data_IF_282263148061
#
_entry.id   IF_282263148061
#
_cell.length_a   1.000
_cell.length_b   1.000
_cell.length_c   1.000
_cell.angle_alpha   90.00
_cell.angle_beta   90.00
_cell.angle_gamma   90.00
#
_symmetry.space_group_name_H-M   'P 1'
#
loop_
_entity.id
_entity.type
_entity.pdbx_description
1 polymer ?
#
# COMPACT_ATOMS: atom_id res chain seq x y z
N UNK A 1 12.12 -25.89 45.20
CA UNK A 1 12.95 -25.99 43.35
C UNK A 1 11.90 -25.11 42.65
N UNK A 2 11.78 -24.02 42.39
CA UNK A 2 11.05 -23.83 41.45
C UNK A 2 10.98 -23.69 39.80
N UNK A 3 10.32 -24.77 39.16
CA UNK A 3 10.27 -24.78 37.55
C UNK A 3 10.77 -23.76 36.65
N UNK A 4 11.84 -23.79 36.29
CA UNK A 4 12.00 -22.51 35.08
C UNK A 4 10.73 -22.83 34.08
N UNK A 5 10.05 -20.99 34.00
CA UNK A 5 9.43 -20.71 32.35
C UNK A 5 10.17 -20.89 31.31
N UNK A 6 9.01 -22.42 30.72
CA UNK A 6 10.02 -22.09 28.86
C UNK A 6 9.79 -20.86 28.30
N UNK A 7 11.39 -20.71 27.80
CA UNK A 7 11.54 -19.56 27.43
C UNK A 7 10.52 -19.09 25.97
N UNK A 8 9.93 -18.14 25.64
CA UNK A 8 9.12 -18.11 25.28
C UNK A 8 9.31 -18.00 23.19
N UNK A 9 10.64 -17.86 23.15
CA UNK A 9 11.23 -18.24 22.02
C UNK A 9 11.41 -19.45 21.51
N UNK A 10 11.83 -20.42 22.48
CA UNK A 10 11.97 -22.09 22.23
C UNK A 10 10.29 -22.38 21.99
N UNK A 11 9.56 -22.09 23.13
CA UNK A 11 8.06 -21.92 22.43
C UNK A 11 7.61 -22.44 21.13
N UNK A 12 7.80 -20.79 20.97
CA UNK A 12 7.47 -20.26 19.52
C UNK A 12 8.34 -21.17 18.16
N UNK A 13 9.70 -21.83 18.63
CA UNK A 13 10.04 -22.60 17.62
C UNK A 13 9.50 -23.51 17.32
N UNK A 14 9.13 -24.23 18.63
CA UNK A 14 8.33 -25.68 18.73
C UNK A 14 7.01 -25.96 18.16
N UNK A 15 6.61 -24.46 18.56
CA UNK A 15 5.13 -24.46 17.67
C UNK A 15 5.32 -24.50 16.14
N UNK A 16 6.24 -23.55 15.66
CA UNK A 16 6.02 -23.03 13.98
C UNK A 16 6.94 -24.72 13.57
N UNK A 17 7.88 -25.87 14.23
CA UNK A 17 8.39 -27.14 13.91
C UNK A 17 6.86 -27.96 13.54
N UNK A 18 6.11 -27.80 14.54
CA UNK A 18 5.01 -28.58 14.92
C UNK A 18 3.56 -28.62 13.41
N UNK A 19 3.69 -27.39 13.42
CA UNK A 19 2.65 -26.59 12.33
C UNK A 19 3.19 -26.81 10.96
N UNK A 20 5.21 -26.64 10.15
CA UNK A 20 5.74 -26.83 9.63
C UNK A 20 5.54 -28.37 8.70
N UNK A 21 6.13 -29.24 9.83
CA UNK A 21 6.10 -30.48 9.35
C UNK A 21 4.81 -31.06 8.64
N UNK A 22 3.96 -30.83 9.71
CA UNK A 22 3.06 -31.64 8.61
C UNK A 22 2.52 -30.87 7.29
N UNK A 23 2.39 -29.56 7.28
CA UNK A 23 2.33 -29.01 6.02
C UNK A 23 3.09 -29.31 4.78
N UNK A 24 4.53 -29.46 5.01
CA UNK A 24 5.38 -29.83 4.21
C UNK A 24 5.55 -31.27 3.62
N UNK A 25 5.18 -31.72 4.59
CA UNK A 25 4.56 -33.49 4.03
C UNK A 25 3.03 -33.13 3.46
N UNK A 26 1.95 -32.37 3.43
CA UNK A 26 1.05 -32.37 2.97
C UNK A 26 1.34 -31.66 1.86
N UNK A 27 2.20 -30.77 1.40
CA UNK A 27 2.81 -30.12 -0.01
C UNK A 27 3.22 -31.48 -0.70
N UNK A 28 4.31 -32.04 -0.32
CA UNK A 28 4.99 -32.97 -1.00
C UNK A 28 4.25 -34.34 -1.45
N UNK A 29 3.11 -34.84 -0.61
CA UNK A 29 1.96 -35.16 -1.15
C UNK A 29 0.81 -34.76 -2.15
N UNK A 30 0.88 -33.55 -2.45
CA UNK A 30 -0.02 -33.25 -3.81
C UNK A 30 0.57 -32.78 -4.86
N UNK A 31 2.06 -32.74 -4.52
CA UNK A 31 3.47 -32.95 -5.66
C UNK A 31 3.22 -33.79 -5.86
N UNK A 32 3.13 -35.03 -5.32
CA UNK A 32 3.42 -36.08 -5.46
C UNK A 32 2.76 -36.78 -6.87
N UNK A 33 3.33 -37.76 -7.82
CA UNK A 33 2.45 -38.25 -9.13
C UNK A 33 1.40 -39.50 -8.71
N UNK A 34 -0.01 -39.26 -8.93
CA UNK A 34 -0.50 -40.41 -8.56
C UNK A 34 0.10 -42.01 -8.87
N UNK A 35 -0.07 -42.41 -7.58
CA UNK A 35 -0.04 -44.08 -7.43
C UNK A 35 -0.68 -44.76 -8.41
N UNK A 36 0.15 -46.37 -9.09
CA UNK A 36 -0.42 -46.84 -10.09
C UNK A 36 -1.98 -47.33 -9.53
N UNK A 37 -2.83 -47.66 -9.67
CA UNK A 37 -4.24 -48.35 -9.63
C UNK A 37 -4.20 -49.64 -9.24
N UNK A 38 -3.97 -50.61 -7.48
CA UNK A 38 -4.11 -52.00 -7.67
C UNK A 38 -5.64 -51.95 -7.03
N UNK A 39 -6.15 -53.30 -7.38
CA UNK A 39 -7.25 -53.63 -6.78
C UNK A 39 -8.68 -53.60 -5.63
N UNK A 40 -9.30 -52.90 -6.06
CA UNK A 40 -11.05 -53.26 -5.16
C UNK A 40 -10.31 -54.17 -3.95
N UNK A 41 -10.39 -53.23 -2.53
CA UNK A 41 -10.89 -53.87 -1.55
C UNK A 41 -12.04 -52.23 -1.14
N UNK A 42 -13.50 -52.79 -0.84
CA UNK A 42 -14.16 -51.34 -0.46
C UNK A 42 -13.42 -50.79 0.48
N UNK A 43 -13.26 -49.15 0.80
CA UNK A 43 -12.93 -48.64 1.97
C UNK A 43 -13.94 -48.82 2.75
N UNK A 44 -13.02 -48.84 4.38
CA UNK A 44 -13.99 -48.23 5.51
C UNK A 44 -14.77 -46.89 4.90
N UNK A 45 -16.22 -46.31 4.77
CA UNK A 45 -16.68 -45.52 4.82
C UNK A 45 -15.89 -44.23 4.74
N UNK A 46 -14.74 -43.53 3.73
CA UNK A 46 -13.82 -42.73 3.77
C UNK A 46 -14.48 -41.70 4.65
N UNK A 47 -14.12 -41.35 6.34
CA UNK A 47 -14.12 -39.97 6.97
C UNK A 47 -13.70 -38.83 6.45
N UNK A 48 -15.37 -38.05 5.98
CA UNK A 48 -14.76 -36.85 4.89
C UNK A 48 -13.68 -36.49 6.21
N UNK A 49 -12.80 -36.30 5.26
CA UNK A 49 -11.07 -35.44 5.77
C UNK A 49 -11.70 -34.06 5.63
N UNK A 50 -11.95 -33.74 6.84
CA UNK A 50 -12.32 -31.90 7.14
C UNK A 50 -11.02 -31.42 6.64
N UNK A 51 -11.34 -30.59 5.14
CA UNK A 51 -10.26 -29.95 4.39
C UNK A 51 -10.06 -28.61 5.33
N UNK A 52 -8.96 -28.33 5.59
CA UNK A 52 -8.68 -26.61 5.65
C UNK A 52 -9.60 -25.58 4.60
N UNK A 53 -10.09 -24.77 5.34
CA UNK A 53 -10.75 -23.77 3.88
C UNK A 53 -9.63 -23.09 3.45
N UNK A 54 -9.77 -23.07 2.34
CA UNK A 54 -9.15 -22.46 1.57
C UNK A 54 -9.69 -20.93 1.44
N UNK A 55 -8.48 -19.79 1.42
CA UNK A 55 -8.88 -18.78 1.49
C UNK A 55 -8.48 -18.14 0.23
N UNK A 56 -9.43 -17.32 -0.41
CA UNK A 56 -9.32 -16.93 -1.87
C UNK A 56 -8.97 -15.24 -1.20
N UNK A 57 -7.59 -14.51 -1.62
CA UNK A 57 -7.36 -13.00 -1.24
C UNK A 57 -8.81 -12.01 -1.76
N UNK A 58 -9.76 -12.52 -2.79
CA UNK A 58 -11.28 -11.53 -2.55
C UNK A 58 -11.79 -11.50 -1.68
N UNK A 59 -11.61 -12.49 -0.43
CA UNK A 59 -12.46 -12.06 0.70
C UNK A 59 -11.98 -10.97 1.13
N UNK A 60 -10.52 -10.60 0.86
CA UNK A 60 -9.63 -8.85 1.68
C UNK A 60 -10.72 -8.11 2.09
N UNK A 61 -11.57 -7.58 1.06
CA UNK A 61 -12.55 -5.91 1.28
C UNK A 61 -13.15 -6.75 2.54
N UNK A 62 -14.09 -7.55 2.54
CA UNK A 62 -14.99 -8.12 3.88
C UNK A 62 -14.47 -8.24 4.79
N UNK A 63 -12.80 -8.57 4.73
CA UNK A 63 -12.01 -8.85 6.36
C UNK A 63 -11.43 -7.34 6.58
N UNK A 64 -11.31 -6.30 5.68
CA UNK A 64 -11.14 -5.00 5.67
C UNK A 64 -12.37 -4.13 6.46
N UNK A 65 -13.36 -4.47 6.23
CA UNK A 65 -14.65 -3.80 6.87
C UNK A 65 -15.10 -4.01 8.16
N UNK A 66 -14.78 -5.16 8.17
CA UNK A 66 -14.67 -5.68 9.83
C UNK A 66 -13.97 -5.07 11.11
N UNK A 67 -12.61 -5.09 10.24
CA UNK A 67 -11.72 -4.43 10.36
C UNK A 67 -12.02 -2.93 10.45
N UNK A 68 -12.78 -2.37 10.39
CA UNK A 68 -13.02 -0.86 10.30
C UNK A 68 -11.96 -0.07 9.22
N UNK A 69 -11.54 -0.39 8.53
CA UNK A 69 -11.04 -0.53 7.08
C UNK A 69 -12.19 -0.28 5.81
N UNK A 70 -13.09 0.84 5.70
CA UNK A 70 -13.81 0.69 4.94
C UNK A 70 -13.66 1.47 3.56
N UNK A 71 -12.76 2.37 3.05
CA UNK A 71 -11.79 3.19 1.98
C UNK A 71 -10.92 1.83 1.29
N UNK A 72 -10.17 1.40 2.40
CA UNK A 72 -9.40 0.07 2.02
C UNK A 72 -10.07 -0.84 1.19
N UNK A 73 -11.09 -1.14 1.92
CA UNK A 73 -12.54 -2.41 1.22
C UNK A 73 -12.74 -2.00 0.13
N UNK A 74 -12.85 -0.57 -0.50
CA UNK A 74 -13.44 0.27 -1.35
C UNK A 74 -11.99 0.28 -3.09
N UNK A 75 -11.01 0.38 -2.28
CA UNK A 75 -9.95 0.60 -2.91
C UNK A 75 -9.21 -0.72 -3.57
N UNK A 76 -9.32 -1.40 -2.35
CA UNK A 76 -9.06 -3.25 -3.00
C UNK A 76 -10.09 -3.84 -3.53
N UNK A 77 -11.59 -3.35 -3.47
CA UNK A 77 -12.40 -4.03 -4.83
C UNK A 77 -12.28 -3.35 -5.69
N UNK A 78 -11.88 -2.03 -6.16
CA UNK A 78 -11.79 -1.31 -7.13
C UNK A 78 -10.52 -2.08 -8.27
N UNK A 79 -9.41 -2.40 -7.39
CA UNK A 79 -8.42 -2.63 -7.83
C UNK A 79 -8.76 -4.75 -8.69
N UNK A 80 -9.84 -5.27 -7.77
CA UNK A 80 -10.01 -6.63 -7.97
C UNK A 80 -10.63 -6.41 -9.21
N UNK A 81 -11.55 -5.19 -9.31
CA UNK A 81 -12.76 -5.11 -10.38
C UNK A 81 -12.09 -4.56 -11.75
N UNK A 82 -11.09 -3.88 -11.32
CA UNK A 82 -9.85 -3.26 -12.87
C UNK A 82 -9.86 -4.02 -14.04
N UNK A 83 -9.54 -3.79 -15.09
CA UNK A 83 -9.10 -4.65 -16.12
C UNK A 83 -7.64 -4.40 -16.32
N UNK A 84 -6.80 -5.48 -16.55
CA UNK A 84 -5.65 -5.57 -16.14
C UNK A 84 -4.49 -4.43 -16.91
N UNK A 85 -3.63 -3.86 -15.47
CA UNK A 85 -3.11 -2.78 -15.36
C UNK A 85 -2.02 -2.53 -14.65
N UNK A 86 -0.84 -2.80 -15.08
CA UNK A 86 0.72 -2.66 -13.88
C UNK A 86 1.58 -1.78 -14.45
N UNK A 87 2.79 -1.65 -13.79
CA UNK A 87 3.69 -0.96 -13.83
C UNK A 87 4.94 -1.87 -14.14
N UNK A 88 5.63 -2.06 -14.98
CA UNK A 88 7.12 -3.07 -15.19
C UNK A 88 8.33 -2.33 -14.26
N UNK A 89 8.22 -1.44 -13.91
CA UNK A 89 8.80 -0.51 -12.90
C UNK A 89 8.86 0.06 -12.20
N UNK A 90 9.12 0.70 -10.92
CA UNK A 90 9.08 2.09 -10.25
C UNK A 90 8.72 3.35 -10.69
N UNK A 91 9.71 3.40 -11.96
CA UNK A 91 10.01 4.42 -12.73
C UNK A 91 8.38 4.55 -13.78
N UNK A 92 8.40 3.71 -14.37
CA UNK A 92 7.12 3.46 -15.05
C UNK A 92 5.60 3.98 -13.98
N UNK A 93 5.73 3.40 -12.57
CA UNK A 93 4.56 3.55 -12.11
C UNK A 93 4.62 5.23 -11.95
N UNK A 94 5.58 5.91 -11.54
CA UNK A 94 5.91 7.06 -11.46
C UNK A 94 5.31 7.82 -12.74
N UNK A 95 6.00 7.66 -13.44
CA UNK A 95 5.47 8.44 -14.84
C UNK A 95 4.26 7.62 -14.89
N UNK A 96 3.50 6.98 -14.80
CA UNK A 96 1.82 6.28 -15.32
C UNK A 96 2.06 5.58 -16.31
N UNK A 97 2.96 4.85 -16.51
CA UNK A 97 3.24 3.65 -17.76
C UNK A 97 2.58 2.30 -16.95
N UNK A 98 2.07 1.76 -18.19
CA UNK A 98 1.32 0.81 -18.12
C UNK A 98 2.50 -0.49 -18.48
N UNK A 99 2.47 -1.96 -18.83
CA UNK A 99 2.87 -3.21 -19.14
C UNK A 99 2.86 -3.29 -20.36
N UNK A 100 2.41 -2.15 -21.35
CA UNK A 100 2.88 -2.08 -22.57
C UNK A 100 2.93 -0.64 -22.96
N UNK A 101 3.81 -0.09 -22.01
CA UNK A 101 4.39 1.33 -22.42
C UNK A 101 4.12 2.62 -22.42
N UNK A 102 2.14 2.17 -22.22
CA UNK A 102 1.23 3.46 -22.61
C UNK A 102 1.00 4.40 -21.22
N UNK A 103 0.97 5.00 -21.50
CA UNK A 103 0.18 5.85 -20.54
C UNK A 103 -1.15 5.42 -19.79
N UNK A 104 -1.51 5.15 -18.68
CA UNK A 104 -2.34 4.79 -17.35
C UNK A 104 -3.83 5.95 -18.47
N UNK A 105 -4.75 5.32 -18.78
CA UNK A 105 -5.97 5.33 -19.23
C UNK A 105 -6.54 6.25 -18.07
N UNK A 106 -7.65 7.04 -18.52
CA UNK A 106 -8.17 7.42 -17.02
C UNK A 106 -9.18 6.63 -16.51
N UNK A 107 -9.66 5.21 -16.74
CA UNK A 107 -10.17 3.83 -16.01
C UNK A 107 -9.08 3.94 -14.57
N UNK A 108 -8.45 4.22 -14.70
CA UNK A 108 -6.61 4.13 -14.33
C UNK A 108 -6.10 4.99 -13.35
N UNK A 109 -7.33 6.30 -13.55
CA UNK A 109 -6.89 6.86 -12.13
C UNK A 109 -8.09 7.17 -11.30
N UNK A 110 -8.21 7.73 -9.88
CA UNK A 110 -9.40 7.64 -9.19
C UNK A 110 -8.49 9.07 -8.62
N UNK A 111 -9.79 9.42 -8.74
CA UNK A 111 -9.86 11.45 -8.10
C UNK A 111 -11.03 11.48 -6.72
N UNK A 112 -12.17 9.99 -6.65
CA UNK A 112 -12.44 10.03 -5.90
C UNK A 112 -12.68 9.45 -4.79
N UNK A 113 -12.22 8.15 -4.50
CA UNK A 113 -12.51 7.56 -3.38
C UNK A 113 -11.76 8.02 -2.18
N UNK A 114 -10.64 9.04 -2.05
CA UNK A 114 -9.58 9.46 -0.87
C UNK A 114 -10.06 11.02 -1.54
N UNK A 115 -10.10 11.65 -0.45
CA UNK A 115 -10.81 13.17 -0.43
C UNK A 115 -9.54 13.68 0.51
N UNK A 116 -9.03 14.91 0.76
CA UNK A 116 -8.23 15.50 1.40
C UNK A 116 -9.01 15.99 2.52
N UNK A 117 -10.12 16.12 3.13
CA UNK A 117 -11.23 16.32 4.06
C UNK A 117 -10.83 15.12 4.76
N UNK A 118 -11.25 13.77 4.44
CA UNK A 118 -11.24 12.27 5.03
C UNK A 118 -9.47 12.50 5.66
N UNK A 119 -9.00 12.56 4.65
CA UNK A 119 -7.15 12.04 4.90
C UNK A 119 -7.11 13.05 6.15
N UNK A 120 -7.15 14.31 6.30
CA UNK A 120 -6.71 15.36 7.39
C UNK A 120 -7.90 15.08 8.86
N UNK A 121 -8.61 13.82 8.83
CA UNK A 121 -9.37 13.41 9.96
C UNK A 121 -8.17 13.12 10.87
N UNK A 122 -7.13 12.00 10.16
CA UNK A 122 -5.85 11.58 10.45
C UNK A 122 -4.70 12.49 11.33
N UNK A 123 -4.90 12.29 12.55
CA UNK A 123 -3.47 13.44 13.15
C UNK A 123 -2.13 13.48 12.54
N UNK A 124 -1.68 12.26 12.09
CA UNK A 124 -0.58 11.94 11.66
C UNK A 124 -0.63 12.58 10.48
N UNK A 125 -1.67 12.42 9.24
CA UNK A 125 -1.41 13.15 7.90
C UNK A 125 -1.57 14.53 7.97
N UNK A 126 -2.22 15.13 9.08
CA UNK A 126 -2.55 16.55 9.77
C UNK A 126 -1.20 17.17 9.94
N UNK A 127 -0.40 16.71 11.01
CA UNK A 127 0.42 17.29 11.18
C UNK A 127 1.27 17.35 10.03
N UNK A 128 1.90 16.82 9.09
CA UNK A 128 2.84 16.38 7.71
C UNK A 128 2.06 17.44 6.85
N UNK A 129 0.83 17.53 6.66
CA UNK A 129 0.12 18.66 5.75
C UNK A 129 0.42 20.40 6.48
N UNK A 130 0.26 20.42 7.62
CA UNK A 130 1.06 21.62 8.15
C UNK A 130 2.32 21.85 8.28
N UNK A 131 3.11 21.13 8.61
CA UNK A 131 4.42 21.30 8.12
C UNK A 131 4.74 21.50 6.73
N UNK A 132 4.37 20.99 5.42
CA UNK A 132 4.31 20.92 4.41
C UNK A 132 4.19 23.10 4.20
N UNK A 133 2.69 23.12 4.35
CA UNK A 133 2.46 24.58 4.29
C UNK A 133 2.99 25.79 4.90
N UNK A 134 3.35 25.42 6.10
CA UNK A 134 4.29 26.33 6.94
C UNK A 134 5.55 26.35 7.26
N UNK A 135 6.30 25.34 6.68
CA UNK A 135 8.04 25.28 6.77
C UNK A 135 8.40 24.52 5.75
N UNK A 136 7.71 23.05 5.01
CA UNK A 136 8.29 22.78 4.22
C UNK A 136 8.25 23.44 2.19
N UNK A 137 7.40 23.90 1.90
CA UNK A 137 7.85 24.87 0.82
C UNK A 137 8.72 25.88 1.11
N UNK A 138 9.08 26.35 2.08
CA UNK A 138 10.21 27.57 1.92
C UNK A 138 11.87 27.16 1.95
N UNK A 139 12.26 25.59 2.47
CA UNK A 139 13.46 25.56 1.93
C UNK A 139 13.96 25.16 0.44
N UNK A 140 15.65 25.55 0.40
CA UNK A 140 16.33 25.67 -0.30
C UNK A 140 15.56 24.51 -1.81
N UNK A 141 15.75 23.34 -1.47
CA UNK A 141 15.10 22.52 -2.35
C UNK A 141 13.56 22.85 -2.85
N UNK A 142 12.62 23.31 -2.44
CA UNK A 142 11.95 23.99 -3.01
C UNK A 142 11.32 25.47 -3.64
N UNK A 143 12.35 26.15 -2.97
CA UNK A 143 12.92 27.12 -3.48
C UNK A 143 13.49 27.34 -5.18
N UNK A 144 14.54 26.11 -5.07
CA UNK A 144 15.31 25.96 -6.69
C UNK A 144 14.13 25.03 -7.84
N UNK A 145 13.24 24.14 -7.35
CA UNK A 145 12.23 23.81 -8.26
C UNK A 145 11.37 24.64 -8.30
N UNK A 146 10.66 25.32 -7.67
CA UNK A 146 9.72 26.87 -7.84
C UNK A 146 10.75 27.54 -8.71
N UNK A 147 11.69 28.32 -8.87
CA UNK A 147 12.74 29.01 -9.39
C UNK A 147 12.99 28.15 -11.17
N UNK A 148 13.01 26.82 -11.09
CA UNK A 148 13.37 26.20 -12.17
C UNK A 148 11.94 26.12 -13.52
N UNK A 149 10.61 25.99 -12.41
CA UNK A 149 9.44 25.78 -12.90
C UNK A 149 9.12 27.37 -13.42
N UNK A 150 9.07 28.19 -12.60
CA UNK A 150 8.88 29.51 -13.09
C UNK A 150 9.67 30.00 -14.17
N UNK A 151 11.08 29.99 -14.30
CA UNK A 151 12.11 30.51 -15.31
C UNK A 151 11.38 30.59 -16.67
N UNK A 152 10.58 29.60 -16.84
CA UNK A 152 9.52 29.25 -18.25
C UNK A 152 8.52 29.73 -18.53
N UNK A 153 8.51 30.76 -17.72
CA UNK A 153 7.15 31.34 -17.61
C UNK A 153 7.76 32.58 -17.46
N UNK A 154 8.59 32.87 -17.42
CA UNK A 154 9.33 34.30 -16.97
C UNK A 154 8.96 35.61 -17.48
N UNK A 155 8.39 35.68 -18.81
CA UNK A 155 8.25 36.88 -19.86
C UNK A 155 6.66 36.96 -19.94
N UNK A 156 5.81 36.04 -19.05
CA UNK A 156 4.57 36.94 -19.10
C UNK A 156 4.37 37.72 -17.40
N UNK A 157 3.01 38.06 -17.20
CA UNK A 157 3.09 38.99 -16.44
C UNK A 157 2.29 37.83 -15.12
N UNK A 158 1.94 37.05 -14.97
CA UNK A 158 1.69 36.07 -14.55
C UNK A 158 0.68 34.46 -14.96
N UNK A 159 0.54 33.87 -13.85
CA UNK A 159 0.33 32.40 -14.63
C UNK A 159 -0.22 31.85 -13.67
N UNK A 160 -1.80 31.30 -14.30
CA UNK A 160 -2.35 30.30 -13.06
C UNK A 160 -2.34 29.01 -13.72
N UNK A 161 -1.58 28.06 -12.91
CA UNK A 161 -0.95 27.08 -13.30
C UNK A 161 -1.83 25.56 -14.02
N UNK A 162 -3.31 25.67 -13.22
CA UNK A 162 -4.66 25.01 -13.63
C UNK A 162 -5.24 25.24 -14.56
N UNK A 163 -4.80 26.67 -15.31
CA UNK A 163 -5.26 26.71 -17.00
C UNK A 163 -4.12 26.13 -17.86
N UNK A 164 -2.44 26.68 -17.42
CA UNK A 164 -2.06 26.03 -17.93
C UNK A 164 -2.12 24.59 -18.32
N UNK A 165 -2.54 24.13 -17.43
CA UNK A 165 -2.58 22.40 -17.03
C UNK A 165 -4.38 21.99 -17.43
N UNK A 166 -4.89 22.53 -18.53
CA UNK A 166 -6.56 22.53 -18.66
C UNK A 166 -7.42 21.79 -17.49
N UNK A 167 -7.04 22.39 -16.47
CA UNK A 167 -7.81 21.88 -15.25
C UNK A 167 -7.29 20.33 -14.91
N UNK A 168 -6.12 20.02 -15.66
CA UNK A 168 -6.20 18.59 -14.78
C UNK A 168 -4.81 18.54 -14.09
N UNK A 169 -5.04 17.54 -12.82
CA UNK A 169 -4.23 17.72 -11.45
C UNK A 169 -3.29 16.96 -12.03
N UNK A 170 -2.79 15.27 -13.07
CA UNK A 170 -1.75 15.31 -13.44
C UNK A 170 -0.72 15.80 -14.10
N UNK A 171 -1.39 17.00 -15.22
CA UNK A 171 -0.42 17.76 -15.97
C UNK A 171 0.12 18.84 -14.70
N UNK A 172 -1.13 19.31 -13.67
CA UNK A 172 -0.44 20.21 -12.59
C UNK A 172 0.67 19.64 -11.62
N UNK A 173 0.59 18.23 -11.27
CA UNK A 173 1.82 17.42 -10.67
C UNK A 173 2.71 17.26 -11.41
N UNK A 174 2.94 16.93 -12.74
CA UNK A 174 3.87 16.76 -13.85
C UNK A 174 4.53 18.27 -13.79
N UNK A 175 4.26 19.17 -14.14
CA UNK A 175 4.53 20.64 -14.85
C UNK A 175 4.81 21.75 -13.56
N UNK A 176 4.25 21.92 -12.11
CA UNK A 176 3.99 22.62 -10.83
C UNK A 176 4.33 21.88 -10.00
N UNK A 177 3.96 20.97 -9.65
CA UNK A 177 4.73 20.37 -8.24
C UNK A 177 6.21 20.67 -8.05
N UNK A 178 6.14 21.15 -6.83
CA UNK A 178 7.92 21.69 -6.08
C UNK A 178 7.94 21.34 -4.85
N UNK A 179 6.81 20.78 -3.97
CA UNK A 179 7.41 20.02 -2.89
C UNK A 179 6.71 18.92 -2.61
N UNK A 180 6.89 18.51 -1.92
CA UNK A 180 6.19 17.01 -1.33
C UNK A 180 6.62 16.90 0.41
N UNK A 181 5.64 16.55 0.95
CA UNK A 181 6.10 15.78 2.44
C UNK A 181 6.03 14.35 2.22
N UNK A 182 6.02 13.39 3.16
CA UNK A 182 5.82 11.64 3.31
C UNK A 182 4.76 11.73 4.79
N UNK A 183 4.18 11.34 4.79
CA UNK A 183 3.50 11.09 5.81
C UNK A 183 3.53 8.88 5.53
N UNK A 184 4.82 8.70 6.91
CA UNK A 184 5.26 7.22 7.22
C UNK A 184 4.25 6.58 7.73
N UNK A 185 3.79 5.62 7.40
CA UNK A 185 2.80 4.56 8.24
C UNK A 185 2.75 3.56 6.92
N UNK A 186 3.88 2.96 6.58
CA UNK A 186 3.43 1.45 5.83
C UNK A 186 3.05 0.89 6.97
N UNK A 187 2.33 -0.39 5.87
CA UNK A 187 1.68 -1.62 6.56
C UNK A 187 3.01 -2.54 7.03
N UNK A 188 4.17 -2.97 7.11
CA UNK A 188 5.44 -2.85 7.18
C UNK A 188 6.29 -2.15 8.59
N UNK A 189 6.22 -0.57 8.36
CA UNK A 189 6.33 0.09 9.65
C UNK A 189 5.15 -0.22 10.68
N UNK A 190 3.80 -0.06 10.40
CA UNK A 190 2.80 -0.36 11.64
C UNK A 190 3.05 -2.07 12.02
N UNK A 191 3.78 -2.57 11.30
CA UNK A 191 3.81 -4.35 12.00
C UNK A 191 5.03 -4.35 12.68
N UNK A 192 6.12 -3.64 12.34
CA UNK A 192 7.43 -3.02 13.37
C UNK A 192 6.80 -2.70 14.74
N UNK A 193 6.30 -1.62 14.76
CA UNK A 193 5.77 -0.84 15.61
C UNK A 193 5.23 -1.79 16.70
N UNK A 194 4.21 -2.84 16.03
CA UNK A 194 3.89 -3.67 16.67
C UNK A 194 4.46 -4.34 17.81
N UNK A 195 5.69 -4.87 16.55
CA UNK A 195 6.85 -5.63 17.23
C UNK A 195 7.29 -5.23 18.51
N UNK A 196 7.96 -4.26 17.94
CA UNK A 196 8.97 -3.34 18.99
C UNK A 196 8.04 -3.14 20.35
N UNK A 197 7.07 -2.70 20.08
CA UNK A 197 5.88 -2.02 21.52
C UNK A 197 5.29 -2.60 21.94
N UNK A 198 5.11 -4.03 21.55
CA UNK A 198 4.08 -5.34 22.06
C UNK A 198 2.56 -4.39 22.31
N UNK A 199 2.27 -3.62 21.46
CA UNK A 199 0.99 -3.03 21.94
C UNK A 199 -0.05 -3.35 21.02
N UNK A 200 -0.97 -3.10 21.27
CA UNK A 200 -2.17 -3.75 20.79
C UNK A 200 -2.72 -3.54 19.76
N UNK A 201 -2.08 -2.38 18.81
CA UNK A 201 -2.72 -1.90 17.64
C UNK A 201 -2.06 -2.17 15.84
N UNK A 202 -1.81 -3.79 16.17
CA UNK A 202 -1.38 -4.31 15.56
C UNK A 202 -2.35 -4.46 14.08
N UNK A 203 -3.26 -4.03 13.74
CA UNK A 203 -3.79 -3.86 12.78
C UNK A 203 -4.14 -2.79 11.98
N UNK A 204 -3.89 -2.72 10.95
CA UNK A 204 -3.59 -1.38 10.35
C UNK A 204 -5.00 -0.12 10.45
N UNK A 205 -4.83 0.76 10.50
CA UNK A 205 -6.08 1.37 10.38
C UNK A 205 -6.25 2.06 9.22
N UNK A 206 -7.55 2.32 8.62
CA UNK A 206 -8.13 2.67 7.47
C UNK A 206 -7.08 3.49 6.44
N UNK A 207 -6.42 4.62 7.08
CA UNK A 207 -5.54 5.40 6.11
C UNK A 207 -4.23 4.18 5.52
N UNK A 208 -3.84 3.32 6.79
CA UNK A 208 -2.77 2.51 6.15
C UNK A 208 -3.36 1.62 5.29
N UNK A 209 -4.39 1.18 5.41
CA UNK A 209 -5.09 0.22 4.26
C UNK A 209 -5.29 0.74 2.95
N UNK A 210 -5.67 1.74 3.19
CA UNK A 210 -5.96 3.07 1.49
C UNK A 210 -4.43 3.19 1.02
N UNK A 211 -3.78 3.53 2.16
CA UNK A 211 -2.02 4.72 0.65
C UNK A 211 -0.97 4.16 1.81
N UNK A 212 -0.90 3.41 2.60
CA UNK A 212 0.30 3.08 3.00
C UNK A 212 0.98 3.94 3.65
N UNK A 213 2.46 4.13 2.94
CA UNK A 213 3.15 5.35 2.71
C UNK A 213 2.78 6.14 1.89
N UNK A 214 2.93 7.59 1.85
CA UNK A 214 2.22 8.41 0.68
C UNK A 214 2.59 9.99 1.06
N UNK A 215 2.76 10.92 0.24
CA UNK A 215 2.98 11.91 0.02
C UNK A 215 2.19 13.18 0.30
N UNK A 216 1.78 13.94 0.57
CA UNK A 216 0.90 15.24 0.44
C UNK A 216 2.19 16.16 -0.42
N UNK A 217 1.74 16.50 -1.47
CA UNK A 217 2.47 17.32 -3.09
C UNK A 217 1.53 18.88 -2.65
N UNK A 218 2.99 19.78 -3.11
CA UNK A 218 2.59 20.89 -2.99
C UNK A 218 2.51 21.28 -4.51
N UNK A 219 1.58 21.96 -5.59
CA UNK A 219 1.70 22.69 -6.55
C UNK A 219 2.22 23.94 -6.79
N UNK A 220 2.42 24.97 -7.36
CA UNK A 220 2.02 26.45 -7.37
C UNK A 220 0.88 26.35 -8.48
N UNK A 221 -0.01 27.23 -7.18
CA UNK A 221 -1.51 27.55 -7.94
C UNK A 221 -1.85 29.34 -8.56
N UNK A 222 -1.00 29.80 -8.07
CA UNK A 222 -0.58 31.03 -8.71
C UNK A 222 0.39 31.74 -8.31
N UNK A 223 1.32 32.25 -9.43
CA UNK A 223 2.25 33.20 -9.47
C UNK A 223 2.42 34.10 -10.52
N UNK A 224 3.15 35.69 -9.93
CA UNK A 224 2.76 37.00 -10.19
C UNK A 224 4.62 37.18 -10.91
N UNK A 225 4.85 37.74 -12.15
CA UNK A 225 6.20 38.17 -12.34
C UNK A 225 6.21 39.81 -12.10
N UNK A 226 7.57 39.74 -12.25
CA UNK A 226 7.82 41.48 -12.02
C UNK A 226 8.21 41.84 -13.82
N UNK A 227 7.94 43.23 -13.69
CA UNK A 227 7.93 43.89 -15.33
C UNK A 227 9.43 43.59 -15.79
N UNK A 228 10.54 43.05 -15.81
CA UNK A 228 11.43 42.77 -16.11
C UNK A 228 11.56 41.32 -16.25
N UNK A 229 10.85 40.58 -15.49
CA UNK A 229 11.17 39.02 -15.97
C UNK A 229 12.35 38.35 -15.09
N UNK A 230 12.74 39.26 -13.94
CA UNK A 230 13.48 38.87 -12.84
C UNK A 230 13.31 38.30 -11.82
N UNK A 231 11.91 38.56 -11.30
CA UNK A 231 11.38 37.69 -10.14
C UNK A 231 9.92 37.02 -10.42
N UNK A 232 9.98 36.12 -9.52
CA UNK A 232 8.27 35.72 -9.73
C UNK A 232 7.73 35.81 -8.23
N UNK A 233 6.76 35.90 -7.50
CA UNK A 233 6.22 35.59 -6.55
C UNK A 233 5.00 34.72 -6.64
N UNK A 234 5.13 33.53 -6.02
CA UNK A 234 4.11 32.51 -5.37
C UNK A 234 3.31 33.19 -4.39
N UNK A 235 2.10 33.18 -4.50
CA UNK A 235 0.96 33.28 -3.89
C UNK A 235 -0.51 32.66 -2.80
N UNK A 236 -0.48 31.54 -3.81
CA UNK A 236 -1.40 30.97 -3.61
C UNK A 236 -0.64 29.12 -4.03
N UNK A 237 -0.90 27.91 -3.58
CA UNK A 237 -0.11 26.60 -3.77
C UNK A 237 -1.76 26.01 -3.30
N UNK A 238 -1.24 24.60 -4.60
CA UNK A 238 -2.52 24.00 -4.37
C UNK A 238 -1.73 22.39 -3.54
N UNK A 239 -2.57 21.61 -2.50
CA UNK A 239 -2.35 20.61 -2.17
C UNK A 239 -3.35 19.69 -1.88
N UNK A 240 -2.55 19.09 -2.02
CA UNK A 240 -3.09 17.21 -2.61
C UNK A 240 -2.40 16.20 -2.26
N UNK A 241 -3.22 14.73 -2.22
CA UNK A 241 -2.22 13.72 -2.19
C UNK A 241 -2.28 12.69 -3.83
N UNK A 242 -1.25 12.46 -3.80
CA UNK A 242 -0.93 11.67 -5.16
C UNK A 242 -0.28 10.07 -4.42
N UNK A 243 -1.22 8.77 -4.95
CA UNK A 243 -0.35 7.88 -4.52
C UNK A 243 -0.50 6.53 -5.57
N UNK A 244 0.49 5.58 -5.66
CA UNK A 244 -0.07 4.28 -6.70
C UNK A 244 -0.70 3.17 -5.86
N UNK A 245 -1.81 2.56 -6.14
CA UNK A 245 -2.71 1.39 -5.45
C UNK A 245 -1.72 0.58 -6.64
N UNK A 246 -0.73 0.13 -6.19
CA UNK A 246 -0.32 -0.86 -6.53
C UNK A 246 0.35 -2.35 -5.80
N UNK A 247 0.39 -3.29 -6.42
CA UNK A 247 1.55 -4.16 -5.34
C UNK A 247 2.67 -4.77 -5.97
N UNK A 248 3.28 -3.94 -6.41
CA UNK A 248 5.18 -4.00 -6.98
C UNK A 248 6.03 -4.74 -5.50
N UNK A 249 7.13 -5.44 -6.41
CA UNK A 249 8.36 -5.76 -5.68
C UNK A 249 9.03 -7.52 -6.10
N UNK A 250 9.37 -7.59 -4.95
CA UNK A 250 9.88 -9.00 -5.63
C UNK A 250 8.73 -10.42 -5.71
N UNK A 251 8.71 -10.71 -6.55
CA UNK A 251 7.88 -12.09 -7.35
C UNK A 251 8.02 -13.47 -6.14
N UNK A 252 9.35 -12.93 -5.22
CA UNK A 252 9.56 -14.14 -4.13
C UNK A 252 9.19 -14.66 -3.19
N UNK A 253 10.08 -15.29 -2.38
CA UNK A 253 9.61 -14.73 -0.52
C UNK A 253 9.82 -14.00 -0.74
N UNK A 254 10.60 -12.74 -0.70
CA UNK A 254 11.41 -11.30 -0.57
C UNK A 254 10.35 -10.61 -0.40
N UNK A 255 8.91 -11.11 -1.41
CA UNK A 255 7.65 -10.24 -1.62
C UNK A 255 7.20 -9.39 -0.37
N UNK A 256 6.64 -8.26 -0.30
CA UNK A 256 6.51 -7.84 1.17
C UNK A 256 5.46 -8.22 1.31
N UNK A 257 5.66 -8.79 2.60
CA UNK A 257 4.49 -9.12 3.66
C UNK A 257 3.15 -8.09 3.69
N UNK A 258 1.70 -8.14 3.48
CA UNK A 258 0.74 -7.37 4.22
C UNK A 258 -0.38 -7.79 5.32
N UNK A 259 0.70 -9.28 5.65
CA UNK A 259 -0.38 -9.83 6.77
C UNK A 259 -0.89 -11.35 6.53
N UNK A 260 -1.27 -11.82 7.56
CA UNK A 260 -1.96 -12.85 7.69
C UNK A 260 -3.37 -12.67 7.76
N UNK A 261 -4.42 -13.00 6.57
CA UNK A 261 -5.79 -12.28 6.30
C UNK A 261 -6.73 -13.77 6.65
N UNK A 262 -7.74 -13.60 6.67
CA UNK A 262 -8.95 -14.59 7.22
C UNK A 262 -9.74 -13.71 6.64
N UNK A 263 -11.27 -14.56 6.16
CA UNK A 263 -12.56 -13.55 6.13
C UNK A 263 -12.77 -12.57 6.99
N UNK A 264 -12.34 -13.15 8.73
CA UNK A 264 -13.07 -12.21 9.81
C UNK A 264 -11.93 -11.46 9.72
N UNK A 265 -10.78 -11.27 9.16
CA UNK A 265 -9.55 -10.22 9.24
C UNK A 265 -8.67 -9.89 9.19
N UNK A 266 -7.88 -9.66 9.65
CA UNK A 266 -6.09 -9.46 9.27
C UNK A 266 -5.73 -9.46 11.04
N UNK A 267 -4.26 -10.49 10.82
CA UNK A 267 -3.27 -10.76 11.75
C UNK A 267 -2.30 -10.40 11.57
N UNK A 268 -0.99 -9.93 12.08
CA UNK A 268 0.61 -9.97 12.31
C UNK A 268 1.39 -10.71 13.33
N UNK A 269 1.88 -11.92 12.23
CA UNK A 269 2.76 -12.43 13.03
C UNK A 269 3.79 -11.83 13.21
N UNK A 270 4.48 -11.77 14.31
CA UNK A 270 5.98 -11.35 14.47
C UNK A 270 7.50 -11.40 13.86
N UNK A 271 6.80 -13.04 14.23
CA UNK A 271 8.39 -14.20 12.86
C UNK A 271 8.17 -13.31 11.73
N UNK A 272 7.06 -13.36 10.98
CA UNK A 272 6.82 -12.72 9.18
C UNK A 272 7.98 -11.79 9.65
N UNK A 273 7.82 -10.31 9.90
CA UNK A 273 7.61 -9.15 9.90
C UNK A 273 9.04 -9.06 10.66
N UNK A 274 9.85 -10.10 11.49
CA UNK A 274 11.31 -9.99 11.38
C UNK A 274 12.10 -10.81 9.81
N UNK A 275 11.69 -11.25 9.58
CA UNK A 275 12.03 -12.20 8.96
C UNK A 275 12.21 -11.12 7.35
N UNK A 276 10.61 -10.95 7.23
CA UNK A 276 11.14 -9.74 5.70
C UNK A 276 11.45 -8.68 5.77
N UNK A 277 12.16 -8.02 6.82
CA UNK A 277 12.80 -6.62 7.36
C UNK A 277 14.41 -7.02 6.46
N UNK A 278 14.86 -8.86 7.04
CA UNK A 278 16.03 -9.32 6.79
C UNK A 278 16.09 -9.64 5.61
N UNK A 279 15.06 -9.33 4.58
CA UNK A 279 14.66 -9.88 3.36
C UNK A 279 15.36 -11.87 2.69
N UNK A 280 15.14 -12.21 4.43
CA UNK A 280 15.79 -13.65 3.94
C UNK A 280 14.31 -14.43 3.46
N UNK A 281 14.75 -15.36 2.53
CA UNK A 281 13.99 -16.54 2.25
C UNK A 281 13.14 -17.03 2.99
N UNK A 282 11.35 -17.30 2.69
CA UNK A 282 11.15 -17.96 4.07
C UNK A 282 9.97 -18.39 3.78
N UNK A 283 9.19 -20.09 4.31
CA UNK A 283 8.25 -20.47 4.12
C UNK A 283 6.75 -19.93 4.09
N UNK A 284 6.25 -19.53 3.51
CA UNK A 284 4.23 -19.46 3.99
C UNK A 284 3.53 -20.17 4.71
N UNK A 285 3.47 -20.05 5.57
CA UNK A 285 2.44 -20.96 6.37
C UNK A 285 1.48 -20.46 6.97
N UNK A 286 -0.08 -20.91 6.97
CA UNK A 286 -1.45 -20.37 7.48
C UNK A 286 -1.19 -20.62 9.23
N UNK A 287 -1.75 -19.81 9.72
CA UNK A 287 -1.54 -19.79 11.25
C UNK A 287 -3.39 -19.84 11.81
N UNK A 288 -3.58 -20.70 12.77
CA UNK A 288 -5.14 -20.60 13.59
C UNK A 288 -4.76 -20.06 14.70
N UNK A 289 -6.04 -19.28 14.71
CA UNK A 289 -5.89 -18.34 15.98
C UNK A 289 -6.96 -19.26 17.54
N UNK A 290 -6.66 -19.21 18.39
CA UNK A 290 -7.03 -20.19 19.73
C UNK A 290 -6.74 -21.54 19.08
N UNK A 291 -7.41 -22.46 19.39
CA UNK A 291 -7.15 -23.89 19.85
C UNK A 291 -7.29 -24.70 18.83
N UNK A 292 -6.20 -25.19 17.99
CA UNK A 292 -5.72 -25.73 16.94
C UNK A 292 -6.92 -26.93 16.48
N UNK A 293 -7.00 -27.82 17.60
CA UNK A 293 -7.89 -29.13 17.11
C UNK A 293 -9.70 -28.45 16.89
N UNK A 294 -9.93 -27.16 17.34
CA UNK A 294 -11.05 -26.72 17.09
C UNK A 294 -11.13 -25.81 16.31
N UNK A 295 -10.16 -25.02 15.79
CA UNK A 295 -10.26 -24.01 14.88
C UNK A 295 -10.17 -24.43 13.58
N UNK A 296 -8.88 -25.42 13.35
CA UNK A 296 -8.43 -25.55 12.04
C UNK A 296 -9.51 -25.99 10.87
N UNK A 297 -10.60 -26.49 11.15
CA UNK A 297 -11.59 -26.55 10.22
C UNK A 297 -12.44 -25.44 10.18
N UNK A 298 -12.60 -24.23 10.60
CA UNK A 298 -13.78 -23.32 11.20
C UNK A 298 -13.16 -22.26 10.18
N UNK A 299 -13.95 -21.83 9.24
CA UNK A 299 -13.54 -20.66 8.50
C UNK A 299 -13.90 -19.12 9.33
N UNK A 300 -12.42 -19.02 8.57
CA UNK A 300 -12.46 -17.72 9.65
C UNK A 300 -11.69 -17.68 10.72
N UNK A 301 -11.17 -19.33 11.32
CA UNK A 301 -10.28 -18.81 12.08
C UNK A 301 -8.64 -19.65 12.04
N UNK A 302 -8.87 -19.72 10.04
CA UNK A 302 -7.21 -19.93 9.65
C UNK A 302 -6.88 -18.69 8.92
N UNK A 303 -5.86 -18.20 9.06
CA UNK A 303 -5.51 -16.93 8.53
C UNK A 303 -4.24 -17.09 7.87
N UNK A 304 -4.34 -16.93 6.35
CA UNK A 304 -3.32 -17.07 5.58
C UNK A 304 -2.51 -15.94 5.24
N UNK A 305 -1.35 -16.19 4.93
CA UNK A 305 0.28 -15.29 4.78
C UNK A 305 -0.70 -14.21 3.41
N UNK A 306 -0.45 -13.15 3.16
CA UNK A 306 -0.84 -12.49 1.93
C UNK A 306 0.79 -11.47 1.68
N UNK A 307 1.17 -11.60 0.27
CA UNK A 307 1.76 -10.39 0.06
C UNK A 307 1.76 -9.78 -1.44
N UNK A 308 2.43 -9.44 -1.81
CA UNK A 308 2.45 -8.28 -2.90
C UNK A 308 2.61 -9.44 -4.02
N UNK A 309 2.86 -10.60 -4.13
CA UNK A 309 3.10 -11.64 -5.15
C UNK A 309 1.77 -11.86 -5.09
N UNK A 310 0.85 -12.18 -4.06
CA UNK A 310 -0.23 -12.89 -3.97
C UNK A 310 -1.63 -12.48 -5.16
N UNK A 311 -0.86 -10.64 -4.75
CA UNK A 311 -1.96 -10.07 -5.90
C UNK A 311 -1.19 -10.00 -7.76
N UNK A 312 -0.01 -10.45 -7.96
CA UNK A 312 0.43 -10.26 -8.90
C UNK A 312 -0.04 -11.60 -9.43
N UNK A 313 0.27 -12.88 -8.79
CA UNK A 313 -0.21 -14.30 -9.28
C UNK A 313 -1.66 -14.35 -9.41
N UNK A 314 -2.44 -13.62 -8.51
CA UNK A 314 -3.92 -13.56 -9.21
C UNK A 314 -4.83 -12.75 -10.38
N UNK A 315 -3.69 -11.33 -10.36
CA UNK A 315 -3.60 -10.81 -11.78
C UNK A 315 -3.26 -11.37 -13.04
N UNK A 316 -2.23 -12.23 -12.94
CA UNK A 316 -1.91 -13.11 -14.22
C UNK A 316 -2.52 -14.28 -14.09
N UNK A 317 -3.36 -15.07 -13.49
CA UNK A 317 -4.28 -15.93 -13.48
C UNK A 317 -5.55 -15.55 -14.30
N UNK A 318 -5.87 -14.53 -13.91
CA UNK A 318 -7.54 -13.59 -14.12
C UNK A 318 -7.58 -12.90 -15.09
N UNK A 319 -6.22 -12.18 -15.79
CA UNK A 319 -6.34 -10.98 -16.75
C UNK A 319 -6.81 -10.01 -15.95
N UNK A 320 -6.67 -9.47 -14.92
CA UNK A 320 -7.91 -8.70 -14.72
C UNK A 320 -7.72 -8.35 -13.06
N UNK A 321 -7.42 -7.37 -12.75
CA UNK A 321 -6.67 -7.05 -11.40
C UNK A 321 -6.00 -5.59 -12.08
N UNK A 322 -5.92 -4.28 -11.63
CA UNK A 322 -5.45 -2.86 -12.31
C UNK A 322 -4.82 -2.08 -10.91
N UNK A 323 -3.52 -2.30 -11.32
CA UNK A 323 -2.59 -0.87 -10.24
C UNK A 323 -3.45 0.04 -11.63
N UNK A 324 -3.68 1.66 -10.22
CA UNK A 324 -4.02 3.08 -10.39
C UNK A 324 -3.58 3.79 -9.88
N UNK A 325 -3.44 4.99 -10.13
CA UNK A 325 -3.32 6.49 -9.16
C UNK A 325 -4.17 6.73 -8.61
N UNK A 326 -4.04 7.10 -7.07
CA UNK A 326 -4.80 7.58 -6.50
C UNK A 326 -4.35 9.34 -6.61
N UNK A 327 -5.37 10.29 -6.71
CA UNK A 327 -5.55 11.54 -6.57
C UNK A 327 -6.18 11.77 -5.72
N UNK A 328 -6.30 12.88 -4.81
CA UNK A 328 -7.30 13.21 -4.05
C UNK A 328 -8.14 14.44 -4.58
N UNK A 329 -8.95 15.34 -4.00
CA UNK A 329 -9.35 16.70 -4.27
C UNK A 329 -8.36 17.34 -3.79
N UNK A 330 -8.36 19.16 -3.95
CA UNK A 330 -7.06 19.43 -3.77
C UNK A 330 -7.44 20.58 -2.78
N UNK A 331 -6.65 21.32 -2.00
CA UNK A 331 -6.62 22.47 -0.88
C UNK A 331 -5.93 23.41 -1.39
N UNK A 332 -6.78 24.81 -2.20
CA UNK A 332 -6.23 25.97 -2.11
C UNK A 332 -5.70 26.49 -1.35
N UNK A 333 -4.23 26.88 -0.69
CA UNK A 333 -3.75 27.80 0.48
C UNK A 333 -3.12 28.85 -0.37
N UNK A 334 -3.69 29.90 0.06
CA UNK A 334 -2.88 31.28 0.24
C UNK A 334 -1.82 31.07 1.50
N UNK A 335 -0.81 31.61 0.07
CA UNK A 335 0.72 31.92 1.71
C UNK A 335 0.53 32.83 2.15
N UNK A 336 0.89 33.08 3.56
CA UNK A 336 0.54 34.41 4.81
C UNK A 336 2.11 35.02 4.19
N UNK A 337 3.35 34.02 3.56
CA UNK A 337 4.57 34.78 3.21
C UNK A 337 4.74 34.15 1.70
N UNK A 338 4.41 35.19 0.60
CA UNK A 338 4.98 34.61 -0.42
C UNK A 338 6.11 34.23 -0.77
N UNK A 339 6.32 32.86 -1.41
CA UNK A 339 7.86 32.92 -2.44
C UNK A 339 7.63 33.07 -3.07
N UNK A 340 8.80 34.36 -3.22
CA UNK A 340 9.96 35.06 -4.06
C UNK A 340 10.76 34.46 -4.51
N UNK A 341 11.41 33.73 -6.15
CA UNK A 341 12.17 33.61 -6.61
C UNK A 341 12.74 34.39 -7.26
N UNK A 342 13.93 34.10 -7.88
CA UNK A 342 14.68 35.20 -8.90
C UNK A 342 15.53 34.27 -9.74
N UNK A 343 15.59 34.79 -10.98
CA UNK A 343 15.85 34.13 -12.33
C UNK A 343 17.40 34.94 -12.47
N UNK A 344 18.71 34.97 -11.63
CA UNK A 344 19.68 35.27 -12.24
C UNK A 344 19.61 35.49 -13.44
#
# INVERSE_FOLDING_TARGET
MQAAQPDPAMKMLDDIERIAKPFLRFKAWLDAPVPPKTSKLEPPAAKKQDVVPPFDIQEIPGAMRKEFMPVSAKLMERWFAGELNYSQSDSDQKDEINQDGQPYSESMIDRTSVTMDWVLKHERARKQYEELINTAIYNRKAYEEAKKILRRYRKRLGVSPWTECDNDIRQLHRNFQFQRVVVESSFEQKAEQYVRRMVHEGVPDDLTGSLGAFNFYAAIATADFDLQGKSATVTHIAVYVRDGYSFEGASDTRSQYLGHWSKDGVIVVPGYVAINMAGVPWLDYPVVTGNVAENLHKKGKVYYPVRNRSFREWQLKHQRGGDFIIYSDWKTVRLEKPIKVYFE
#
